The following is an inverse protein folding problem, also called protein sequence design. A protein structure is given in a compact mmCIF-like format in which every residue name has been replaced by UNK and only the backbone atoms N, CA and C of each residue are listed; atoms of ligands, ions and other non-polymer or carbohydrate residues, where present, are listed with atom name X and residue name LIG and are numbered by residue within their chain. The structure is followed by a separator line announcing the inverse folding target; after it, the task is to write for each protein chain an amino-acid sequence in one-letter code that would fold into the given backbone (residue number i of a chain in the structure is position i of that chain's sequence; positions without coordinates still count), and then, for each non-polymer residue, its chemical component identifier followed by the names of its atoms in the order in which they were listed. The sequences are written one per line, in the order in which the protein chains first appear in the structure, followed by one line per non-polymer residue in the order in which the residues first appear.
data_IF_076629355423
#
_entry.id   IF_076629355423
#
_cell.length_a   1.000
_cell.length_b   1.000
_cell.length_c   1.000
_cell.angle_alpha   90.00
_cell.angle_beta   90.00
_cell.angle_gamma   90.00
#
_symmetry.space_group_name_H-M   'P 1'
#
loop_
_entity.id
_entity.type
_entity.pdbx_description
1 polymer ?
#
# COMPACT_ATOMS: atom_id res chain seq x y z
N UNK A 1 42.81 -24.01 1.90
CA UNK A 1 41.02 -23.80 1.95
C UNK A 1 40.16 -22.65 2.28
N UNK A 2 41.08 -21.45 2.15
CA UNK A 2 40.66 -20.19 2.92
C UNK A 2 39.96 -18.79 1.85
N UNK A 3 38.91 -19.26 1.53
CA UNK A 3 38.35 -18.02 0.78
C UNK A 3 36.83 -18.17 0.05
N UNK A 4 36.92 -16.76 0.73
CA UNK A 4 35.17 -16.37 0.73
C UNK A 4 33.65 -15.90 1.23
N UNK A 5 34.13 -15.73 2.56
CA UNK A 5 32.59 -15.27 2.97
C UNK A 5 32.51 -13.55 3.23
N UNK A 6 33.61 -13.03 2.17
CA UNK A 6 33.78 -11.56 2.46
C UNK A 6 32.77 -10.95 1.52
N UNK A 7 31.39 -11.47 0.63
CA UNK A 7 31.18 -10.45 -0.65
C UNK A 7 29.86 -11.09 -0.72
N UNK A 8 28.94 -10.84 0.65
CA UNK A 8 27.21 -10.82 0.84
C UNK A 8 26.53 -10.02 0.81
N UNK A 9 27.35 -8.39 1.11
CA UNK A 9 26.79 -7.80 0.86
C UNK A 9 27.29 -6.34 -0.05
N UNK A 10 27.13 -6.89 -1.22
CA UNK A 10 27.34 -4.84 -1.78
C UNK A 10 26.13 -4.47 -1.70
N UNK A 11 25.88 -2.66 -0.96
CA UNK A 11 25.18 -1.98 -0.47
C UNK A 11 24.26 -1.69 -1.68
N UNK A 12 23.04 -1.63 -1.68
CA UNK A 12 21.89 -1.37 -2.29
C UNK A 12 22.11 -0.14 -2.14
N UNK A 13 22.27 1.36 -3.44
CA UNK A 13 21.15 2.21 -3.38
C UNK A 13 19.85 2.62 -3.09
N UNK A 14 19.41 2.45 -2.07
CA UNK A 14 17.86 2.46 -2.08
C UNK A 14 17.33 4.13 -2.05
N UNK A 15 17.12 5.02 -3.32
CA UNK A 15 16.66 6.07 -3.25
C UNK A 15 15.34 6.19 -2.87
N UNK A 16 14.79 6.63 -1.95
CA UNK A 16 12.91 7.13 -1.57
C UNK A 16 13.18 8.67 -1.90
N UNK A 17 12.29 8.79 -2.72
CA UNK A 17 11.90 10.12 -2.75
C UNK A 17 10.57 10.31 -2.43
N UNK A 18 10.21 11.63 -1.69
CA UNK A 18 9.20 11.99 -0.50
C UNK A 18 7.99 11.72 -1.64
N UNK A 19 6.82 11.35 -0.79
CA UNK A 19 5.22 11.37 -1.04
C UNK A 19 5.01 13.13 -1.64
N UNK A 20 4.58 13.30 -3.33
CA UNK A 20 4.19 14.56 -3.34
C UNK A 20 2.66 14.74 -2.88
N UNK A 21 2.44 15.46 -1.95
CA UNK A 21 0.55 15.56 -1.53
C UNK A 21 0.09 16.81 -2.14
N UNK A 22 -0.30 16.19 -3.84
CA UNK A 22 -0.96 17.25 -4.19
C UNK A 22 -2.41 17.77 -3.79
N UNK A 23 -3.10 18.68 -2.82
CA UNK A 23 -4.03 18.78 -2.48
C UNK A 23 -4.38 19.96 -3.92
N UNK A 24 -5.65 19.51 -4.42
CA UNK A 24 -6.74 19.86 -5.16
C UNK A 24 -8.30 20.19 -5.01
N UNK A 25 -8.19 21.24 -4.68
CA UNK A 25 -9.52 22.04 -3.90
C UNK A 25 -9.18 23.17 -3.24
N UNK A 26 -9.62 24.53 -3.78
CA UNK A 26 -9.88 25.50 -2.90
C UNK A 26 -9.26 26.23 -1.84
N UNK A 27 -8.41 27.23 -1.82
CA UNK A 27 -7.89 28.55 -1.00
C UNK A 27 -8.42 28.60 0.12
N UNK A 28 -7.45 28.30 1.09
CA UNK A 28 -7.04 29.48 1.83
C UNK A 28 -6.17 29.13 3.24
N UNK A 29 -5.22 29.90 3.37
CA UNK A 29 -4.66 30.03 5.15
C UNK A 29 -3.53 28.89 5.35
N UNK A 30 -2.54 29.33 5.73
CA UNK A 30 -1.34 29.08 6.92
C UNK A 30 -2.06 28.37 8.12
N UNK A 31 -1.34 27.43 8.91
CA UNK A 31 -0.73 27.44 9.93
C UNK A 31 0.46 26.34 10.37
N UNK A 32 1.36 26.39 10.41
CA UNK A 32 2.46 25.37 10.86
C UNK A 32 2.31 25.00 12.03
N UNK A 33 1.92 23.59 12.36
CA UNK A 33 2.58 22.81 13.39
C UNK A 33 2.17 21.03 12.78
N UNK A 34 2.96 20.75 12.84
CA UNK A 34 3.49 19.22 12.49
C UNK A 34 3.03 18.14 13.64
N UNK A 35 2.03 17.73 13.74
CA UNK A 35 1.76 17.06 14.52
C UNK A 35 1.14 15.80 13.78
N UNK A 36 1.98 14.11 13.88
CA UNK A 36 1.67 13.12 13.15
C UNK A 36 -0.01 12.93 13.60
N UNK A 37 -1.31 13.45 13.54
CA UNK A 37 -2.40 12.62 13.47
C UNK A 37 -3.07 12.60 12.13
N UNK A 38 -3.24 11.50 11.84
CA UNK A 38 -3.90 11.48 10.65
C UNK A 38 -5.49 11.77 10.27
N UNK A 39 -5.72 12.68 11.22
CA UNK A 39 -7.17 13.66 10.78
C UNK A 39 -7.08 14.15 9.54
N UNK A 40 -7.69 13.60 8.45
CA UNK A 40 -8.10 14.49 7.30
C UNK A 40 -8.89 15.41 8.05
N UNK A 41 -8.39 16.93 7.89
CA UNK A 41 -9.14 18.16 7.74
C UNK A 41 -9.21 17.83 6.35
N UNK A 42 -10.47 17.41 5.79
CA UNK A 42 -11.39 17.40 5.02
C UNK A 42 -12.02 19.19 5.07
N UNK A 43 -11.87 20.09 3.71
CA UNK A 43 -13.08 21.26 4.09
C UNK A 43 -14.42 20.77 4.34
N UNK A 44 -15.11 21.20 5.24
CA UNK A 44 -16.80 21.25 5.18
C UNK A 44 -17.50 21.57 3.83
N UNK A 45 -17.15 20.92 2.56
CA UNK A 45 -17.82 21.51 1.23
C UNK A 45 -17.42 20.06 1.14
N UNK A 46 -18.49 19.16 0.66
CA UNK A 46 -18.95 17.78 -0.05
C UNK A 46 -19.40 18.02 -1.20
N UNK A 47 -19.01 17.12 -1.92
CA UNK A 47 -18.07 16.37 -2.35
C UNK A 47 -16.62 16.71 -2.01
N UNK A 48 -15.37 16.21 -1.31
CA UNK A 48 -14.15 16.44 -0.91
C UNK A 48 -13.26 14.99 -1.94
N UNK A 49 -12.45 15.57 -2.70
CA UNK A 49 -11.46 14.84 -2.97
C UNK A 49 -10.11 14.92 -2.46
N UNK A 50 -9.02 14.25 -1.73
CA UNK A 50 -8.02 14.18 -1.67
C UNK A 50 -6.81 13.18 -2.68
N UNK A 51 -6.20 13.95 -3.44
CA UNK A 51 -5.48 13.08 -4.71
C UNK A 51 -3.74 12.98 -3.39
N UNK A 52 -3.16 11.67 -3.28
CA UNK A 52 -1.95 11.36 -3.04
C UNK A 52 -1.18 10.72 -4.00
N UNK A 53 0.07 10.84 -4.66
CA UNK A 53 1.03 9.92 -5.14
C UNK A 53 2.27 9.78 -4.24
N UNK A 54 2.69 8.11 -4.57
CA UNK A 54 3.94 8.07 -4.16
C UNK A 54 4.63 7.12 -5.04
N UNK A 55 5.89 7.29 -5.70
CA UNK A 55 6.83 6.76 -6.45
C UNK A 55 8.44 6.48 -5.60
N UNK A 56 8.51 5.31 -6.00
CA UNK A 56 9.48 4.69 -5.00
C UNK A 56 10.04 4.32 -5.92
N UNK A 57 11.54 4.74 -6.34
CA UNK A 57 12.89 4.02 -7.13
C UNK A 57 14.09 3.87 -6.40
N UNK A 58 14.12 2.68 -7.35
CA UNK A 58 15.14 1.32 -7.19
C UNK A 58 16.07 1.08 -8.24
N UNK A 59 17.72 1.25 -7.55
CA UNK A 59 18.75 1.38 -8.71
C UNK A 59 19.64 0.17 -7.65
N UNK A 60 20.12 -0.98 -8.59
CA UNK A 60 20.87 -1.72 -7.32
C UNK A 60 20.87 -2.97 -8.41
N UNK A 61 21.86 -4.00 -7.53
CA UNK A 61 22.10 -4.95 -8.45
C UNK A 61 22.56 -6.12 -7.09
N UNK A 62 22.50 -7.44 -7.47
CA UNK A 62 23.06 -8.44 -6.28
C UNK A 62 24.51 -9.02 -6.86
N UNK A 63 25.01 -9.66 -6.14
CA UNK A 63 26.20 -10.47 -6.35
C UNK A 63 26.32 -11.74 -5.75
N UNK A 64 26.84 -13.08 -6.76
CA UNK A 64 26.50 -14.43 -6.35
C UNK A 64 25.18 -14.73 -6.24
N UNK A 65 24.16 -14.37 -6.59
CA UNK A 65 23.03 -14.80 -7.17
C UNK A 65 22.64 -15.42 -8.73
N UNK A 66 22.85 -16.10 -9.07
CA UNK A 66 22.62 -16.71 -10.62
C UNK A 66 21.39 -16.29 -11.32
N UNK A 67 21.12 -15.48 -11.72
CA UNK A 67 20.37 -15.08 -13.21
C UNK A 67 19.62 -13.77 -12.44
N UNK A 68 20.93 -12.72 -10.93
CA UNK A 68 19.85 -11.69 -10.55
C UNK A 68 21.75 -10.96 -10.64
N UNK A 69 22.35 -10.78 -11.24
CA UNK A 69 23.95 -10.09 -11.18
C UNK A 69 23.48 -9.04 -11.98
N UNK A 70 22.22 -8.92 -12.50
CA UNK A 70 22.33 -7.64 -13.23
C UNK A 70 22.10 -6.35 -12.70
N UNK A 71 22.68 -5.23 -12.87
CA UNK A 71 21.93 -4.09 -12.38
C UNK A 71 20.62 -3.46 -12.91
N UNK A 72 19.71 -3.32 -12.26
CA UNK A 72 18.52 -2.89 -12.77
C UNK A 72 18.12 -1.24 -12.21
N UNK A 73 16.90 -0.44 -13.25
CA UNK A 73 16.47 0.62 -12.29
C UNK A 73 14.97 0.15 -12.14
N UNK A 74 14.45 0.05 -10.84
CA UNK A 74 13.10 -0.38 -11.44
C UNK A 74 12.11 0.77 -10.65
N UNK A 75 10.81 1.04 -10.62
CA UNK A 75 10.04 1.84 -10.05
C UNK A 75 8.89 1.13 -9.64
N UNK A 76 7.57 1.91 -8.89
CA UNK A 76 6.63 1.47 -8.01
C UNK A 76 5.95 2.68 -8.01
N UNK A 77 5.14 3.41 -8.77
CA UNK A 77 4.18 4.36 -8.93
C UNK A 77 2.79 4.06 -8.24
N UNK A 78 2.17 4.85 -7.31
CA UNK A 78 0.94 4.83 -6.77
C UNK A 78 0.39 5.93 -6.73
N UNK A 79 -1.01 6.12 -7.06
CA UNK A 79 -1.48 7.31 -7.29
C UNK A 79 -2.73 6.77 -6.71
N UNK A 80 -3.43 7.52 -5.38
CA UNK A 80 -4.63 7.00 -4.47
C UNK A 80 -5.49 8.55 -4.55
N UNK A 81 -6.60 8.20 -4.39
CA UNK A 81 -8.17 9.36 -4.93
C UNK A 81 -8.82 8.49 -3.52
N UNK A 82 -8.87 9.62 -2.80
CA UNK A 82 -9.91 9.53 -1.91
C UNK A 82 -10.87 10.60 -1.48
N UNK A 83 -11.99 9.95 -1.83
CA UNK A 83 -13.33 11.03 -2.36
C UNK A 83 -14.70 10.83 -0.99
N UNK A 84 -14.96 11.68 0.23
CA UNK A 84 -15.86 11.91 0.62
C UNK A 84 -17.34 12.32 0.01
N UNK A 85 -18.14 11.88 0.40
CA UNK A 85 -19.42 12.80 -0.39
C UNK A 85 -20.24 13.27 0.76
N UNK A 86 -19.53 12.88 2.18
CA UNK A 86 -20.88 13.14 3.25
C UNK A 86 -20.02 13.75 4.30
N UNK A 87 -19.06 13.28 4.14
CA UNK A 87 -17.67 14.05 5.48
C UNK A 87 -17.34 12.83 5.80
N UNK A 88 -18.55 11.66 5.86
CA UNK A 88 -18.39 10.72 7.02
C UNK A 88 -17.35 9.19 6.45
N UNK A 89 -17.64 9.29 4.95
CA UNK A 89 -17.47 8.25 3.85
C UNK A 89 -16.42 7.85 3.24
N UNK A 90 -16.06 7.50 2.40
CA UNK A 90 -14.58 7.36 2.21
C UNK A 90 -14.81 6.40 0.47
N UNK A 91 -14.67 6.71 -0.88
CA UNK A 91 -14.45 6.06 -1.80
C UNK A 91 -12.86 5.90 -2.01
N UNK A 92 -12.20 4.68 -1.77
CA UNK A 92 -11.01 4.78 -1.87
C UNK A 92 -10.76 4.22 -3.63
N UNK A 93 -9.71 4.95 -4.74
CA UNK A 93 -9.35 4.77 -5.69
C UNK A 93 -7.92 4.52 -5.24
N UNK A 94 -7.09 3.53 -6.27
CA UNK A 94 -5.42 3.62 -6.41
C UNK A 94 -5.82 2.70 -7.53
N UNK A 95 -4.22 3.73 -8.36
CA UNK A 95 -3.61 3.24 -9.56
C UNK A 95 -2.61 3.14 -9.32
N UNK A 96 -1.81 1.83 -9.67
CA UNK A 96 -0.39 1.34 -9.54
C UNK A 96 0.21 0.90 -11.25
N UNK A 97 1.29 1.24 -11.27
CA UNK A 97 2.43 0.65 -12.41
C UNK A 97 3.83 0.89 -11.30
N UNK A 98 4.36 -0.52 -12.54
CA UNK A 98 5.37 -0.73 -11.68
C UNK A 98 6.18 -1.49 -13.38
N UNK A 99 7.78 -1.87 -12.80
CA UNK A 99 8.26 -2.85 -13.98
C UNK A 99 9.29 -3.45 -13.29
N UNK A 100 9.12 -3.86 -12.23
CA UNK A 100 9.89 -4.96 -11.15
C UNK A 100 9.49 -6.67 -11.82
N UNK A 101 10.62 -7.15 -12.24
CA UNK A 101 10.62 -8.52 -12.56
C UNK A 101 10.62 -9.65 -11.72
N UNK A 102 9.99 -10.53 -11.78
CA UNK A 102 10.67 -11.68 -11.06
C UNK A 102 12.01 -11.98 -10.66
N UNK A 103 12.73 -11.79 -11.98
CA UNK A 103 14.13 -12.57 -11.60
C UNK A 103 15.26 -10.86 -11.38
N UNK A 104 14.22 -9.86 -11.12
CA UNK A 104 15.25 -8.43 -10.44
C UNK A 104 15.76 -8.54 -9.50
N UNK A 105 17.26 -8.48 -9.42
CA UNK A 105 18.18 -8.31 -7.58
C UNK A 105 16.92 -8.00 -6.57
N UNK A 106 15.91 -6.87 -6.78
CA UNK A 106 14.89 -6.64 -5.94
C UNK A 106 13.46 -6.85 -6.29
N UNK A 107 13.37 -7.90 -7.11
CA UNK A 107 12.05 -8.17 -7.92
C UNK A 107 11.12 -9.19 -6.98
N UNK A 108 10.45 -9.76 -7.58
CA UNK A 108 9.42 -10.00 -6.91
C UNK A 108 9.32 -11.51 -6.14
N UNK A 109 10.41 -12.25 -6.78
CA UNK A 109 11.27 -13.55 -5.70
C UNK A 109 12.31 -13.60 -5.13
N UNK A 110 12.61 -14.04 -4.14
CA UNK A 110 13.74 -14.55 -3.44
C UNK A 110 13.79 -13.32 -2.07
N UNK A 111 15.08 -13.53 -1.16
CA UNK A 111 14.87 -12.58 0.34
C UNK A 111 15.02 -11.26 -0.43
N UNK A 112 15.79 -11.35 -1.33
CA UNK A 112 15.98 -9.59 -1.84
C UNK A 112 14.68 -8.84 -1.74
N UNK A 113 13.92 -9.55 -2.15
CA UNK A 113 12.41 -9.04 -2.50
C UNK A 113 12.13 -8.09 -1.66
N UNK A 114 11.91 -6.70 -2.33
CA UNK A 114 11.26 -5.20 -1.91
C UNK A 114 9.35 -5.67 -1.74
N UNK A 115 9.08 -4.82 -0.63
CA UNK A 115 7.78 -4.98 -0.29
C UNK A 115 7.16 -4.28 -1.32
N UNK A 116 7.84 -3.37 -1.60
CA UNK A 116 7.10 -2.23 -3.27
C UNK A 116 7.44 -3.08 -4.38
N UNK A 117 7.53 -4.18 -4.74
CA UNK A 117 8.12 -4.76 -5.93
C UNK A 117 7.01 -5.23 -6.60
N UNK A 118 6.65 -4.28 -7.56
CA UNK A 118 5.01 -4.49 -8.35
C UNK A 118 5.73 -4.35 -9.47
N UNK A 119 5.09 -5.41 -10.19
CA UNK A 119 4.96 -4.95 -12.03
C UNK A 119 3.78 -5.39 -12.66
N UNK A 120 3.67 -4.49 -13.62
CA UNK A 120 2.32 -4.49 -14.49
C UNK A 120 2.60 -4.21 -15.96
N UNK A 121 3.78 -4.05 -16.44
CA UNK A 121 4.58 -4.07 -17.65
C UNK A 121 4.36 -2.62 -17.82
N UNK A 122 4.90 -1.71 -17.23
CA UNK A 122 4.15 -0.26 -17.22
C UNK A 122 2.97 0.18 -17.47
N UNK A 123 2.08 -0.58 -17.41
CA UNK A 123 0.62 -0.36 -17.51
C UNK A 123 0.49 0.34 -15.82
N UNK A 124 -1.08 1.33 -16.34
CA UNK A 124 -1.45 1.63 -15.38
C UNK A 124 -2.50 0.86 -15.06
N UNK A 125 -2.74 0.25 -13.73
CA UNK A 125 -3.75 -0.90 -13.34
C UNK A 125 -4.40 -0.16 -12.14
N UNK A 126 -5.55 -0.44 -11.99
CA UNK A 126 -6.75 -0.37 -11.12
C UNK A 126 -5.93 -0.99 -9.58
N UNK A 127 -5.54 -0.58 -8.98
CA UNK A 127 -5.17 -1.59 -7.70
C UNK A 127 -5.89 -1.66 -6.48
N UNK A 128 -6.87 -0.36 -6.15
CA UNK A 128 -7.58 -0.63 -5.22
C UNK A 128 -9.23 0.07 -6.00
N UNK A 129 -10.09 -0.27 -5.26
CA UNK A 129 -11.69 0.32 -5.57
C UNK A 129 -12.43 -0.15 -4.62
N UNK A 130 -12.81 0.55 -2.95
CA UNK A 130 -13.71 0.69 -2.23
C UNK A 130 -14.04 1.72 -1.47
N UNK A 131 -15.72 1.52 -1.30
CA UNK A 131 -16.13 2.40 -0.69
C UNK A 131 -16.16 1.86 0.88
N UNK A 132 -16.15 2.77 1.45
CA UNK A 132 -16.71 2.49 3.54
C UNK A 132 -17.46 3.95 3.44
N UNK A 133 -18.44 3.30 4.37
CA UNK A 133 -19.21 4.34 4.98
C UNK A 133 -20.21 3.68 6.32
N UNK A 134 -20.54 4.66 7.40
CA UNK A 134 -21.34 4.35 8.39
C UNK A 134 -22.10 3.92 8.40
N UNK A 135 -22.72 3.17 9.08
CA UNK A 135 -23.95 2.60 9.13
C UNK A 135 -24.68 3.04 10.32
N UNK A 136 -23.97 3.46 11.04
CA UNK A 136 -24.01 3.68 12.53
C UNK A 136 -23.80 4.45 13.44
N UNK A 137 -23.42 5.30 14.61
CA UNK A 137 -22.22 5.74 15.46
C UNK A 137 -21.15 4.42 15.48
N UNK A 138 -21.38 3.02 15.55
CA UNK A 138 -20.57 2.26 16.00
C UNK A 138 -19.94 1.03 15.24
N UNK A 139 -20.42 1.23 13.86
CA UNK A 139 -20.32 0.25 12.96
C UNK A 139 -20.41 0.89 11.52
N UNK A 140 -19.42 0.40 11.31
CA UNK A 140 -18.79 0.61 9.65
C UNK A 140 -19.50 -0.39 8.34
N UNK A 141 -19.52 -0.21 7.09
CA UNK A 141 -19.09 -1.56 6.16
C UNK A 141 -18.15 -0.49 5.28
N UNK A 142 -17.12 -2.04 4.41
CA UNK A 142 -16.49 -1.62 3.69
C UNK A 142 -16.68 -2.48 2.46
N UNK A 143 -16.93 -2.21 1.41
CA UNK A 143 -17.20 -3.21 0.33
C UNK A 143 -16.34 -2.68 -0.94
N UNK A 144 -16.18 -3.29 -1.85
CA UNK A 144 -15.71 -3.52 -3.05
C UNK A 144 -15.29 -4.19 -4.01
N UNK A 145 -15.31 -4.35 -5.26
CA UNK A 145 -14.97 -4.93 -6.30
C UNK A 145 -13.64 -5.18 -6.03
N UNK A 146 -12.87 -4.35 -5.90
CA UNK A 146 -11.12 -4.81 -5.98
C UNK A 146 -10.26 -4.26 -4.74
N UNK A 147 -9.91 -4.46 -3.52
CA UNK A 147 -9.65 -4.46 -2.43
C UNK A 147 -8.70 -5.40 -1.93
N UNK A 148 -8.20 -5.24 -0.92
CA UNK A 148 -7.33 -6.30 -0.14
C UNK A 148 -8.07 -6.34 1.12
N UNK A 149 -7.85 -8.07 1.73
CA UNK A 149 -8.36 -8.65 2.82
C UNK A 149 -8.14 -7.43 4.27
N UNK A 150 -6.74 -6.82 4.39
CA UNK A 150 -6.65 -6.03 5.25
C UNK A 150 -7.11 -4.37 5.05
N UNK A 151 -8.02 -4.37 4.05
CA UNK A 151 -8.81 -2.95 3.87
C UNK A 151 -10.19 -2.70 4.40
N UNK A 152 -9.99 -4.42 4.56
CA UNK A 152 -11.16 -4.32 5.47
C UNK A 152 -12.03 -4.31 7.25
N UNK A 153 -10.52 -4.42 7.88
CA UNK A 153 -9.99 -4.34 8.90
C UNK A 153 -9.78 -3.07 9.38
N UNK A 154 -10.73 -3.25 10.36
CA UNK A 154 -10.81 -1.66 11.62
C UNK A 154 -9.30 -1.29 12.09
N UNK A 155 -9.19 -2.56 12.46
CA UNK A 155 -7.57 -2.43 13.09
C UNK A 155 -6.66 -3.08 11.84
N UNK A 156 -5.29 -2.26 11.76
CA UNK A 156 -4.40 -3.70 11.13
C UNK A 156 -3.44 -3.99 12.16
N UNK A 157 -3.09 -5.41 12.04
CA UNK A 157 -2.56 -6.03 12.90
C UNK A 157 -0.55 -5.64 12.91
N UNK A 158 -0.30 -4.54 12.37
CA UNK A 158 0.69 -4.58 12.11
C UNK A 158 1.49 -2.79 12.20
N UNK A 159 2.77 -2.75 12.61
CA UNK A 159 2.98 -1.41 13.06
C UNK A 159 4.10 -0.57 11.85
N UNK A 160 4.59 -2.14 11.04
CA UNK A 160 4.86 -1.41 9.92
C UNK A 160 4.08 -0.96 8.49
N UNK A 161 4.05 0.15 8.08
CA UNK A 161 3.33 0.44 6.95
C UNK A 161 3.64 -1.14 5.55
N UNK A 162 2.48 -1.31 4.97
CA UNK A 162 2.81 -1.70 3.72
C UNK A 162 3.55 -1.08 2.82
N UNK A 163 4.55 -1.67 1.54
CA UNK A 163 4.97 -0.97 0.51
C UNK A 163 5.97 0.56 1.33
N UNK A 164 6.88 0.51 2.17
CA UNK A 164 7.48 1.56 2.59
C UNK A 164 8.91 1.22 2.23
N UNK A 165 9.42 0.50 1.35
CA UNK A 165 10.63 0.17 0.83
C UNK A 165 11.19 -0.65 1.79
N UNK A 166 10.95 -1.52 2.76
CA UNK A 166 11.41 -2.43 3.21
C UNK A 166 11.36 -3.89 2.37
N UNK A 167 12.40 -5.05 3.02
CA UNK A 167 11.77 -6.10 2.32
C UNK A 167 10.93 -6.82 2.95
N UNK A 168 10.57 -7.21 1.83
CA UNK A 168 9.11 -8.27 2.18
C UNK A 168 8.96 -9.09 3.03
N UNK A 169 10.24 -10.21 3.80
CA UNK A 169 10.13 -11.07 4.34
C UNK A 169 10.24 -9.89 6.18
N UNK A 170 10.15 -8.99 5.74
CA UNK A 170 9.93 -8.14 6.96
C UNK A 170 8.78 -7.34 7.50
N UNK A 171 7.95 -7.96 6.57
CA UNK A 171 6.77 -7.15 6.04
C UNK A 171 5.53 -7.37 6.97
N UNK A 172 4.71 -6.93 7.68
CA UNK A 172 3.66 -7.55 8.26
C UNK A 172 4.67 -8.01 9.88
N UNK A 173 5.52 -7.27 10.09
CA UNK A 173 6.49 -7.80 11.41
C UNK A 173 7.30 -8.90 11.00
N UNK A 174 7.15 -9.34 10.13
CA UNK A 174 7.83 -10.69 9.28
C UNK A 174 6.92 -12.14 9.73
N UNK A 175 5.77 -11.72 10.08
CA UNK A 175 4.64 -12.71 10.38
C UNK A 175 3.43 -12.58 8.62
N UNK A 176 3.83 -12.88 7.46
CA UNK A 176 2.85 -12.70 6.67
C UNK A 176 1.78 -13.41 6.32
N UNK A 177 1.58 -14.99 7.20
CA UNK A 177 0.61 -15.75 7.38
C UNK A 177 -0.06 -15.45 7.92
N UNK A 178 0.00 -14.42 9.18
CA UNK A 178 -1.00 -13.98 10.40
C UNK A 178 -2.11 -13.57 9.66
N UNK A 179 -2.06 -13.21 8.67
CA UNK A 179 -3.66 -12.63 8.14
C UNK A 179 -3.04 -12.72 6.64
N UNK A 180 -4.25 -12.91 6.20
CA UNK A 180 -4.55 -12.80 4.33
C UNK A 180 -4.28 -11.87 3.61
N UNK A 181 -3.66 -11.43 2.68
CA UNK A 181 -3.33 -10.30 1.90
C UNK A 181 -3.94 -10.45 0.57
N UNK A 182 -4.79 -11.38 0.70
CA UNK A 182 -5.77 -12.01 -0.78
C UNK A 182 -6.53 -10.65 -1.35
N UNK A 183 -6.60 -10.58 -2.19
CA UNK A 183 -6.90 -9.02 -3.11
C UNK A 183 -7.94 -9.55 -4.10
N UNK A 184 -9.55 -8.85 -4.36
CA UNK A 184 -10.44 -8.90 -4.72
C UNK A 184 -12.23 -8.20 -4.68
N UNK A 185 -12.81 -8.96 -4.97
CA UNK A 185 -13.75 -8.14 -4.63
C UNK A 185 -14.49 -8.58 -2.82
N UNK A 186 -14.75 -7.66 -2.06
CA UNK A 186 -15.30 -7.84 -0.27
C UNK A 186 -15.92 -7.18 -0.25
N UNK A 187 -16.79 -7.92 1.06
CA UNK A 187 -17.20 -6.60 2.16
C UNK A 187 -16.44 -6.90 3.57
N UNK A 188 -16.35 -6.01 4.47
CA UNK A 188 -16.50 -6.34 6.02
C UNK A 188 -17.60 -5.15 6.84
N UNK A 189 -17.65 -5.67 7.68
CA UNK A 189 -17.97 -5.09 9.17
C UNK A 189 -17.11 -5.03 9.70
N UNK A 190 -17.42 -3.43 10.46
CA UNK A 190 -16.28 -3.36 11.42
C UNK A 190 -17.55 -2.45 12.78
N UNK A 191 -17.08 -3.06 14.12
CA UNK A 191 -17.80 -2.51 15.24
C UNK A 191 -17.02 -1.66 15.82
N UNK A 192 -16.71 -0.24 16.43
CA UNK A 192 -16.10 0.01 17.09
C UNK A 192 -16.94 1.04 17.92
N UNK A 193 -16.38 0.71 19.59
CA UNK A 193 -17.06 1.47 20.72
C UNK A 193 -15.85 1.69 21.41
N UNK A 194 -15.71 2.51 22.12
CA UNK A 194 -14.89 2.80 23.63
C UNK A 194 -13.23 2.57 22.96
N UNK A 195 -12.91 1.28 23.50
CA UNK A 195 -11.52 1.08 23.18
C UNK A 195 -11.57 -0.95 22.44
N UNK A 196 -12.76 -1.49 22.26
CA UNK A 196 -13.28 -2.01 21.76
C UNK A 196 -13.42 -2.34 19.55
N UNK A 197 -12.44 -2.89 19.29
CA UNK A 197 -12.44 -3.40 17.74
C UNK A 197 -12.74 -4.32 17.35
N UNK A 198 -14.01 -4.86 16.96
CA UNK A 198 -14.40 -5.91 15.62
C UNK A 198 -14.44 -6.06 14.52
N UNK A 199 -13.69 -6.61 13.42
CA UNK A 199 -14.29 -7.14 12.45
C UNK A 199 -14.95 -8.04 11.82
N UNK A 200 -15.77 -8.38 10.65
CA UNK A 200 -15.85 -9.30 10.09
C UNK A 200 -15.46 -9.06 8.70
N UNK A 201 -14.69 -10.36 7.99
CA UNK A 201 -14.35 -10.13 6.55
C UNK A 201 -14.49 -11.10 5.64
N UNK A 202 -15.02 -10.42 4.26
CA UNK A 202 -15.20 -12.07 3.20
C UNK A 202 -14.48 -11.48 1.63
N UNK A 203 -13.31 -12.10 1.52
CA UNK A 203 -12.91 -11.52 0.15
C UNK A 203 -12.93 -12.53 -0.73
N UNK A 204 -13.62 -12.23 -1.96
CA UNK A 204 -12.91 -13.59 -3.12
C UNK A 204 -12.43 -13.26 -4.25
N UNK A 205 -11.12 -13.83 -4.21
CA UNK A 205 -10.28 -13.54 -5.33
C UNK A 205 -11.46 -13.97 -6.84
N UNK A 206 -12.26 -14.32 -7.14
CA UNK A 206 -12.67 -14.65 -8.35
C UNK A 206 -14.28 -14.65 -8.54
N UNK A 207 -14.47 -13.48 -7.85
CA UNK A 207 -15.80 -13.21 -7.60
C UNK A 207 -16.17 -12.23 -8.87
N UNK A 208 -15.24 -11.92 -10.10
CA UNK A 208 -15.20 -11.36 -11.18
C UNK A 208 -15.67 -12.49 -12.28
N UNK A 209 -14.80 -14.04 -12.04
CA UNK A 209 -14.46 -14.48 -13.17
C UNK A 209 -15.74 -15.93 -13.18
N UNK A 210 -16.30 -16.23 -14.14
CA UNK A 210 -17.10 -17.59 -14.59
C UNK A 210 -16.00 -18.72 -14.33
#
# INVERSE_FOLDING_TARGET
MKHSLQKLFSPALVGTIMPLAIHAGGTNHHDHNMHHDSHMNMTDSYPSTMFMGKSTFVLGGVDGVTGKEAVTFNYDLKLMGMTSFTGEDMLMTAIRAGNFNMMDPFGMMGASRLDTAFNSNDALQVHKLFYKFPVSDSFSVTMGPKLRQDDLLGIKPTSFPDDEGTLFVLNQTGANDTYSKKMGAGVGVTYSKDKFIASTVLVSENAASN
#
